data_IF_859114114773
#
_entry.id   IF_859114114773
#
_cell.length_a   1.000
_cell.length_b   1.000
_cell.length_c   1.000
_cell.angle_alpha   90.00
_cell.angle_beta   90.00
_cell.angle_gamma   90.00
#
_symmetry.space_group_name_H-M   'P 1'
#
loop_
_entity.id
_entity.type
_entity.pdbx_description
1 polymer ?
#
# COMPACT_ATOMS: atom_id res chain seq x y z
N UNK A 1 0.80 -21.39 -17.50
CA UNK A 1 1.27 -22.80 -17.16
C UNK A 1 0.63 -23.44 -16.85
N UNK A 2 0.79 -24.85 -16.80
CA UNK A 2 0.24 -25.67 -16.21
C UNK A 2 0.34 -25.95 -14.94
N UNK A 3 -1.17 -26.10 -14.57
CA UNK A 3 -1.62 -25.90 -13.30
C UNK A 3 -0.33 -26.98 -12.35
N UNK A 4 -0.08 -28.04 -12.60
CA UNK A 4 0.93 -28.59 -11.89
C UNK A 4 2.01 -27.81 -11.51
N UNK A 5 2.90 -27.14 -12.55
CA UNK A 5 3.88 -26.74 -12.36
C UNK A 5 3.69 -25.36 -11.79
N UNK A 6 2.80 -24.75 -11.43
CA UNK A 6 2.23 -23.28 -10.61
C UNK A 6 2.15 -23.40 -9.24
N UNK A 7 2.83 -24.38 -8.93
CA UNK A 7 3.30 -24.12 -7.15
C UNK A 7 3.96 -22.81 -7.14
N UNK A 8 5.46 -23.01 -7.47
CA UNK A 8 6.05 -21.61 -6.67
C UNK A 8 5.17 -20.43 -7.38
N UNK A 9 4.56 -20.28 -8.50
CA UNK A 9 3.53 -18.76 -8.81
C UNK A 9 2.88 -18.35 -7.31
N UNK A 10 2.49 -19.60 -7.18
CA UNK A 10 1.26 -19.53 -5.74
C UNK A 10 1.73 -19.17 -4.52
N UNK A 11 3.04 -20.20 -4.54
CA UNK A 11 3.66 -19.60 -2.75
C UNK A 11 4.64 -17.91 -2.95
N UNK A 12 4.67 -17.54 -4.21
CA UNK A 12 5.48 -16.20 -4.13
C UNK A 12 3.94 -15.04 -4.33
N UNK A 13 2.69 -15.53 -4.98
CA UNK A 13 1.79 -14.56 -4.56
C UNK A 13 0.82 -14.65 -3.67
N UNK A 14 1.01 -16.16 -2.29
CA UNK A 14 0.95 -15.44 -0.62
C UNK A 14 2.53 -14.91 -0.55
N UNK A 15 3.36 -14.36 -0.66
CA UNK A 15 4.58 -14.28 0.14
C UNK A 15 4.56 -13.09 0.18
N UNK A 16 3.88 -12.41 -1.51
CA UNK A 16 3.83 -10.85 -1.89
C UNK A 16 2.58 -10.35 -1.33
N UNK A 17 1.34 -11.16 -0.98
CA UNK A 17 0.48 -10.41 -0.41
C UNK A 17 0.60 -10.17 0.99
N UNK A 18 1.51 -11.22 2.02
CA UNK A 18 1.66 -10.86 3.05
C UNK A 18 2.90 -9.81 3.47
N UNK A 19 3.41 -9.78 2.36
CA UNK A 19 4.47 -8.38 2.07
C UNK A 19 3.74 -6.89 1.90
N UNK A 20 2.28 -6.91 1.23
CA UNK A 20 1.66 -6.06 1.65
C UNK A 20 1.05 -5.60 2.46
N UNK A 21 0.45 -6.29 3.01
CA UNK A 21 -0.30 -6.26 4.61
C UNK A 21 1.03 -5.84 5.66
N UNK A 22 2.08 -6.43 5.49
CA UNK A 22 2.87 -6.10 6.49
C UNK A 22 3.13 -4.83 6.62
N UNK A 23 3.56 -3.97 5.06
CA UNK A 23 3.71 -2.84 4.88
C UNK A 23 2.66 -1.86 4.68
N UNK A 24 1.39 -2.15 4.50
CA UNK A 24 0.48 -0.96 5.07
C UNK A 24 0.31 -1.19 6.54
N UNK A 25 0.27 -2.33 7.32
CA UNK A 25 0.43 -2.11 8.62
C UNK A 25 1.39 -1.31 9.30
N UNK A 26 2.69 -1.52 9.06
CA UNK A 26 3.83 -0.33 9.44
C UNK A 26 3.55 1.05 8.86
N UNK A 27 2.98 0.73 7.71
CA UNK A 27 2.45 2.15 7.14
C UNK A 27 1.91 2.88 8.16
N UNK A 28 0.44 2.04 8.43
CA UNK A 28 -0.45 2.85 9.46
C UNK A 28 0.25 3.19 11.03
N UNK A 29 1.16 2.26 10.86
CA UNK A 29 1.88 2.41 12.66
C UNK A 29 3.06 3.60 13.06
N UNK A 30 3.56 3.94 11.61
CA UNK A 30 5.15 4.11 11.68
C UNK A 30 4.82 5.74 11.12
N UNK A 31 3.88 6.13 10.23
CA UNK A 31 4.03 7.42 9.54
C UNK A 31 3.22 8.66 10.65
N UNK A 32 2.24 8.16 11.66
CA UNK A 32 1.76 9.22 12.70
C UNK A 32 0.64 9.72 11.61
N UNK A 33 0.84 11.08 11.77
CA UNK A 33 0.33 12.24 11.16
C UNK A 33 0.47 12.36 9.41
N UNK A 34 1.43 11.84 8.95
CA UNK A 34 1.86 11.41 7.24
C UNK A 34 1.46 10.36 6.89
N UNK A 35 0.24 9.24 8.27
CA UNK A 35 -0.56 8.35 7.13
C UNK A 35 -1.43 9.17 7.24
N UNK A 36 -2.05 10.07 7.05
CA UNK A 36 -3.63 10.89 6.96
C UNK A 36 -3.69 10.54 5.97
N UNK A 37 -2.83 11.38 4.41
CA UNK A 37 -3.04 11.29 3.07
C UNK A 37 -3.32 9.75 2.69
N UNK A 38 -2.60 8.99 3.61
CA UNK A 38 -3.29 7.05 2.83
C UNK A 38 -4.68 7.27 3.29
N UNK A 39 -5.41 7.49 4.41
CA UNK A 39 -6.18 6.90 4.63
C UNK A 39 -7.87 7.48 4.53
N UNK A 40 -7.65 8.60 4.25
CA UNK A 40 -8.81 9.82 3.08
C UNK A 40 -8.71 9.83 1.96
N UNK A 41 -10.00 10.11 1.32
CA UNK A 41 -10.57 10.11 0.26
C UNK A 41 -10.23 8.97 -1.00
N UNK A 42 -9.68 9.74 -2.21
CA UNK A 42 -9.34 8.31 -3.13
C UNK A 42 -8.13 7.37 -2.61
N UNK A 43 -7.11 7.99 -2.61
CA UNK A 43 -5.98 6.93 -1.80
C UNK A 43 -6.40 5.89 -0.50
N UNK A 44 -7.23 6.22 0.58
CA UNK A 44 -7.37 5.15 1.31
C UNK A 44 -9.10 4.47 0.69
N UNK A 45 -9.62 4.69 -0.69
CA UNK A 45 -10.90 4.23 -1.44
C UNK A 45 -9.27 2.97 -1.63
N UNK A 46 -8.45 3.62 -2.53
CA UNK A 46 -8.00 2.54 -3.79
C UNK A 46 -7.29 1.60 -2.53
N UNK A 47 -6.83 1.63 -1.69
CA UNK A 47 -5.72 0.44 -0.80
C UNK A 47 -6.77 -0.44 -0.24
N UNK A 48 -7.95 0.36 0.47
CA UNK A 48 -9.38 -0.43 0.63
C UNK A 48 -9.61 -1.68 -0.54
N UNK A 49 -9.32 -1.15 -1.32
CA UNK A 49 -9.81 -2.03 -2.01
C UNK A 49 -9.01 -3.01 -3.11
N UNK A 50 -7.49 -2.83 -3.02
CA UNK A 50 -6.20 -3.38 -3.28
C UNK A 50 -6.45 -4.71 -2.39
N UNK A 51 -6.28 -4.28 -0.74
CA UNK A 51 -6.54 -4.97 -0.15
C UNK A 51 -7.39 -6.27 -0.40
N UNK A 52 -8.86 -6.17 -0.65
CA UNK A 52 -9.69 -7.03 -1.19
C UNK A 52 -9.10 -7.75 -2.19
N UNK A 53 -8.74 -7.10 -2.95
CA UNK A 53 -8.34 -7.69 -4.47
C UNK A 53 -6.74 -8.66 -3.95
N UNK A 54 -6.01 -8.06 -3.39
CA UNK A 54 -4.83 -8.86 -2.86
C UNK A 54 -5.71 -9.98 -1.95
N UNK A 55 -6.60 -10.18 -0.98
CA UNK A 55 -6.88 -11.46 0.00
C UNK A 55 -7.63 -12.27 -1.07
N UNK A 56 -8.57 -11.97 -1.53
CA UNK A 56 -9.11 -12.88 -2.92
C UNK A 56 -8.32 -13.58 -4.05
N UNK A 57 -7.27 -12.66 -4.39
CA UNK A 57 -6.59 -13.00 -5.64
C UNK A 57 -5.29 -14.35 -4.66
N UNK A 58 -5.20 -14.00 -3.57
CA UNK A 58 -4.20 -14.87 -2.86
C UNK A 58 -5.09 -16.08 -2.30
N UNK A 59 -6.23 -15.68 -2.07
CA UNK A 59 -7.27 -17.33 -1.45
C UNK A 59 -7.48 -18.00 -2.93
N UNK A 60 -7.40 -17.11 -4.15
CA UNK A 60 -7.69 -17.43 -5.15
C UNK A 60 -6.81 -18.19 -6.07
N UNK A 61 -5.44 -18.34 -5.38
CA UNK A 61 -4.28 -18.61 -6.00
C UNK A 61 -4.02 -19.85 -5.04
N UNK A 62 -4.23 -20.23 -4.27
CA UNK A 62 -3.93 -21.43 -3.00
C UNK A 62 -5.14 -22.67 -3.21
N UNK A 63 -6.65 -22.01 -3.52
CA UNK A 63 -7.91 -22.73 -3.83
C UNK A 63 -7.72 -23.63 -5.30
N UNK A 64 -7.61 -22.22 -6.15
CA UNK A 64 -7.57 -22.42 -8.10
C UNK A 64 -6.74 -23.40 -8.47
N UNK A 65 -5.76 -24.16 -7.49
CA UNK A 65 -4.81 -24.65 -8.27
C UNK A 65 -5.00 -25.84 -9.92
N UNK A 66 -6.06 -26.10 -9.97
CA UNK A 66 -6.48 -27.32 -10.43
C UNK A 66 -7.54 -26.52 -12.01
N UNK A 67 -8.06 -24.51 -11.68
CA UNK A 67 -8.63 -24.52 -12.64
C UNK A 67 -7.56 -23.20 -13.47
N UNK A 68 -7.78 -23.64 -14.47
CA UNK A 68 -7.33 -22.72 -14.95
C UNK A 68 -7.75 -21.02 -15.33
N UNK A 69 -8.98 -20.92 -15.47
CA UNK A 69 -9.92 -19.74 -15.10
C UNK A 69 -10.00 -19.30 -13.66
N UNK A 70 -9.70 -19.77 -12.80
CA UNK A 70 -9.44 -19.57 -11.43
C UNK A 70 -8.04 -18.95 -11.10
N UNK A 71 -7.30 -19.36 -11.47
CA UNK A 71 -5.62 -19.12 -11.66
C UNK A 71 -5.36 -17.83 -12.81
N UNK A 72 -5.94 -17.80 -13.67
CA UNK A 72 -6.27 -16.31 -14.34
C UNK A 72 -6.91 -15.30 -13.60
N UNK A 73 -8.38 -15.78 -13.25
CA UNK A 73 -8.87 -14.42 -11.91
C UNK A 73 -8.14 -14.13 -11.11
N UNK A 74 -7.74 -14.92 -10.43
CA UNK A 74 -6.19 -14.53 -8.99
C UNK A 74 -5.32 -13.87 -9.57
N UNK A 75 -4.55 -14.62 -10.72
CA UNK A 75 -3.75 -13.44 -11.32
C UNK A 75 -4.11 -11.91 -11.45
N UNK A 76 -4.92 -12.00 -12.17
CA UNK A 76 -6.02 -10.11 -12.32
C UNK A 76 -6.08 -10.11 -11.25
N UNK A 77 -6.22 -10.27 -10.53
CA UNK A 77 -7.02 -9.59 -9.14
C UNK A 77 -5.46 -9.15 -8.07
N UNK A 78 -4.38 -9.94 -8.02
CA UNK A 78 -3.09 -9.77 -7.59
C UNK A 78 -2.82 -8.45 -8.02
N UNK A 79 -2.94 -8.43 -9.64
CA UNK A 79 -2.29 -7.21 -10.58
C UNK A 79 -3.03 -5.80 -10.07
N UNK A 80 -4.51 -5.84 -10.30
CA UNK A 80 -5.08 -4.91 -9.75
C UNK A 80 -5.01 -4.49 -8.86
N UNK A 81 -4.89 -5.22 -7.98
CA UNK A 81 -4.41 -4.89 -6.39
C UNK A 81 -2.96 -3.79 -6.52
N UNK A 82 -1.79 -4.74 -7.04
CA UNK A 82 -0.57 -3.80 -7.40
C UNK A 82 -0.65 -2.75 -8.21
N UNK A 83 -1.57 -2.37 -9.25
CA UNK A 83 -1.97 -1.23 -9.67
C UNK A 83 -2.59 -0.31 -8.63
N UNK A 84 -4.14 -0.65 -8.03
CA UNK A 84 -4.60 0.68 -7.00
C UNK A 84 -3.08 0.86 -5.77
N UNK A 85 -2.98 0.07 -5.39
CA UNK A 85 -1.78 0.30 -4.45
C UNK A 85 -0.66 1.57 -5.27
N UNK A 86 -0.06 1.41 -6.12
CA UNK A 86 0.36 2.31 -6.98
C UNK A 86 -0.12 4.03 -7.13
N UNK A 87 -1.43 3.96 -7.69
CA UNK A 87 -2.34 4.83 -7.40
C UNK A 87 -2.76 5.22 -6.57
N UNK A 88 -2.80 4.75 -4.86
CA UNK A 88 -2.98 5.08 -3.50
C UNK A 88 -2.04 5.94 -3.24
N UNK A 89 -0.35 5.33 -3.32
CA UNK A 89 0.56 6.41 -2.97
C UNK A 89 0.88 7.49 -4.07
N UNK A 90 0.41 6.98 -5.56
CA UNK A 90 0.82 8.31 -6.31
C UNK A 90 -0.23 9.62 -5.26
N UNK A 91 -1.44 9.44 -5.20
CA UNK A 91 -2.67 9.88 -4.74
C UNK A 91 -2.20 10.81 -3.41
N UNK A 92 -1.79 9.91 -2.75
CA UNK A 92 -1.36 10.44 -1.49
C UNK A 92 -0.57 11.72 -1.51
N UNK A 93 0.88 11.09 -1.95
CA UNK A 93 1.93 11.94 -2.06
C UNK A 93 1.28 13.40 -2.92
N UNK A 94 0.71 13.38 -4.14
CA UNK A 94 0.13 14.34 -4.32
C UNK A 94 -1.05 15.47 -3.32
N UNK A 95 -1.61 14.55 -2.68
CA UNK A 95 -2.47 15.35 -1.42
C UNK A 95 -1.44 15.68 -0.22
N UNK A 96 -0.42 15.18 -0.18
CA UNK A 96 0.64 15.63 1.15
C UNK A 96 1.20 16.75 0.25
N UNK A 97 1.98 16.90 -1.58
CA UNK A 97 2.49 17.99 -1.48
C UNK A 97 1.53 19.25 -1.87
N UNK A 98 0.15 19.79 -1.24
CA UNK A 98 -0.90 19.84 -1.24
C UNK A 98 -0.92 20.60 -0.11
N UNK A 99 -0.80 20.12 0.62
CA UNK A 99 -1.25 20.83 2.05
C UNK A 99 0.36 21.27 2.59
N UNK A 100 0.85 22.24 2.95
CA UNK A 100 2.11 22.51 4.27
C UNK A 100 1.97 21.27 5.42
N UNK A 101 1.07 21.49 5.81
CA UNK A 101 0.75 20.60 7.07
C UNK A 101 1.82 19.33 6.85
N UNK A 102 1.87 18.64 6.20
CA UNK A 102 2.71 17.33 5.94
C UNK A 102 4.27 17.76 5.63
N UNK A 103 4.49 19.05 5.11
CA UNK A 103 5.88 19.55 4.82
C UNK A 103 6.62 20.01 6.61
N UNK A 104 5.64 21.10 6.59
CA UNK A 104 5.95 22.44 7.62
C UNK A 104 6.26 21.52 9.28
N UNK A 105 5.19 21.15 9.63
CA UNK A 105 4.77 20.91 11.12
C UNK A 105 5.84 19.92 11.35
N UNK A 106 6.56 18.49 10.07
CA UNK A 106 7.14 17.65 11.13
C UNK A 106 8.68 18.20 10.73
N UNK A 107 9.01 19.05 10.14
CA UNK A 107 10.50 20.22 10.08
C UNK A 107 10.06 20.87 11.21
N UNK A 108 9.29 21.49 11.65
CA UNK A 108 9.40 22.29 12.87
C UNK A 108 9.55 21.53 14.09
N UNK A 109 8.60 20.38 14.20
CA UNK A 109 9.21 19.35 15.38
C UNK A 109 10.15 18.32 15.55
N UNK A 110 11.59 18.49 14.48
CA UNK A 110 12.63 18.51 14.29
C UNK A 110 13.55 19.22 14.48
N UNK A 111 13.35 20.46 14.26
CA UNK A 111 14.12 21.62 14.77
C UNK A 111 13.91 21.74 16.46
N UNK A 112 12.72 21.76 17.16
CA UNK A 112 12.72 22.08 18.21
C UNK A 112 13.08 21.39 19.14
N UNK A 113 12.82 19.51 18.54
CA UNK A 113 13.88 18.42 19.27
C UNK A 113 15.21 18.72 19.21
N UNK A 114 15.71 19.78 18.30
CA UNK A 114 17.08 19.80 18.00
C UNK A 114 17.53 20.94 19.34
N UNK A 115 16.48 21.73 19.66
CA UNK A 115 16.60 22.84 20.85
C UNK A 115 17.46 23.91 19.36
N UNK A 116 16.99 23.71 18.40
CA UNK A 116 17.63 25.35 17.59
C UNK A 116 16.34 26.28 17.38
N UNK A 117 16.46 27.10 17.71
CA UNK A 117 15.49 28.30 17.77
C UNK A 117 15.42 28.79 16.30
N UNK A 118 14.00 28.67 15.85
CA UNK A 118 13.72 29.55 15.02
C UNK A 118 14.18 30.65 14.17
N UNK A 119 15.33 30.44 13.27
CA UNK A 119 16.08 31.75 12.42
C UNK A 119 14.75 33.23 12.26
N UNK A 120 15.22 34.40 12.72
CA UNK A 120 14.00 35.27 12.62
C UNK A 120 13.83 35.18 10.89
N UNK A 121 12.84 35.72 10.97
CA UNK A 121 12.22 36.02 9.52
C UNK A 121 12.74 37.52 9.23
N UNK A 122 13.61 37.20 8.09
CA UNK A 122 13.87 38.25 7.39
C UNK A 122 13.22 38.73 6.22
#
# INVERSE_FOLDING_TARGET
>A
VPTGEAAPARRLAVAGVALDLAAEHQLEHRLGMLAEPYQQDRPGRFLRAARVLNLAGALGAVVGGRSRAVSALSGTALLGASLLTRFAVFQAGLASAKDPKYTVVPQRERLNARGEPAAPAA
#
